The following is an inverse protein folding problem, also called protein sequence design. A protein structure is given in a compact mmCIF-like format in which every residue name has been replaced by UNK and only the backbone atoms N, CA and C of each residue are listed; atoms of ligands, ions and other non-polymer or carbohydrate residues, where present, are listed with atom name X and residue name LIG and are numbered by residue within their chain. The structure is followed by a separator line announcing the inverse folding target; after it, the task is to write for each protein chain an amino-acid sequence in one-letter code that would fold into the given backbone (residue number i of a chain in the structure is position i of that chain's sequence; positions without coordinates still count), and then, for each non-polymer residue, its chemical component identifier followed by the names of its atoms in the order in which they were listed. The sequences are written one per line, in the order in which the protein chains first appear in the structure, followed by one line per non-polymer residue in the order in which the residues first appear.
data_IF_967106993252
#
_entry.id   IF_967106993252
#
_cell.length_a   1.000
_cell.length_b   1.000
_cell.length_c   1.000
_cell.angle_alpha   90.00
_cell.angle_beta   90.00
_cell.angle_gamma   90.00
#
_symmetry.space_group_name_H-M   'P 1'
#
loop_
_entity.id
_entity.type
_entity.pdbx_description
1 polymer ?
#
# COMPACT_ATOMS: atom_id res chain seq x y z
N UNK A 1 -1.56 11.72 -54.72
CA UNK A 1 -1.76 12.04 -53.20
C UNK A 1 -2.35 11.37 -52.74
N UNK A 2 -2.23 9.75 -52.50
CA UNK A 2 -3.73 9.51 -52.08
C UNK A 2 -2.66 7.82 -51.10
N UNK A 3 -1.41 8.17 -50.98
CA UNK A 3 -1.04 6.72 -49.62
C UNK A 3 -0.49 7.76 -48.50
N UNK A 4 -0.84 8.80 -48.32
CA UNK A 4 -0.13 9.31 -46.61
C UNK A 4 -1.04 9.39 -45.65
N UNK A 5 -2.37 8.79 -45.79
CA UNK A 5 -3.60 8.82 -44.92
C UNK A 5 -3.75 7.66 -43.80
N UNK A 6 -2.79 6.70 -44.55
CA UNK A 6 -2.61 5.37 -43.83
C UNK A 6 -1.73 5.18 -42.77
N UNK A 7 -0.81 6.25 -42.40
CA UNK A 7 0.52 6.25 -41.69
C UNK A 7 -0.29 6.49 -39.89
N UNK A 8 -0.96 7.38 -39.72
CA UNK A 8 -1.62 8.00 -38.73
C UNK A 8 -2.11 7.57 -37.46
N UNK A 9 -2.71 5.46 -37.44
CA UNK A 9 -3.22 5.27 -37.26
C UNK A 9 -2.36 4.43 -36.29
N UNK A 10 -1.54 3.82 -36.16
CA UNK A 10 -0.59 2.96 -35.60
C UNK A 10 0.66 3.28 -34.63
N UNK A 11 0.17 5.00 -34.32
CA UNK A 11 1.21 5.32 -32.93
C UNK A 11 0.19 5.91 -31.82
N UNK A 12 0.78 4.88 -31.07
CA UNK A 12 1.44 5.40 -29.53
C UNK A 12 -0.01 5.20 -28.79
N UNK A 13 -0.40 4.14 -28.44
CA UNK A 13 -1.11 3.67 -27.03
C UNK A 13 -0.37 3.32 -26.23
N UNK A 14 0.43 4.20 -25.93
CA UNK A 14 1.19 4.38 -24.99
C UNK A 14 0.66 4.85 -23.19
N UNK A 15 0.65 3.45 -23.01
CA UNK A 15 -0.47 3.34 -21.42
C UNK A 15 0.59 4.71 -20.65
N UNK A 16 -0.57 5.24 -20.57
CA UNK A 16 -0.23 6.66 -18.94
C UNK A 16 -0.78 5.94 -17.88
N UNK A 17 0.40 4.92 -17.15
CA UNK A 17 -0.22 4.86 -15.78
C UNK A 17 -0.30 6.47 -14.81
N UNK A 18 -1.28 6.06 -14.39
CA UNK A 18 -1.46 7.42 -14.23
C UNK A 18 -0.46 7.59 -12.80
N UNK A 19 0.25 8.99 -12.46
CA UNK A 19 0.83 9.16 -11.53
C UNK A 19 0.90 8.75 -10.33
N UNK A 20 -0.71 8.74 -10.12
CA UNK A 20 -0.97 8.36 -8.77
C UNK A 20 -0.76 6.64 -8.34
N UNK A 21 -0.97 6.06 -9.37
CA UNK A 21 -1.14 4.59 -9.39
C UNK A 21 0.14 4.14 -9.62
N UNK A 22 1.31 4.98 -9.74
CA UNK A 22 3.16 4.53 -10.07
C UNK A 22 3.33 5.24 -8.62
N UNK A 23 2.81 6.24 -7.54
CA UNK A 23 3.20 6.74 -6.38
C UNK A 23 2.74 5.61 -5.88
N UNK A 24 1.44 5.00 -5.76
CA UNK A 24 0.84 4.07 -4.66
C UNK A 24 1.52 2.40 -4.75
N UNK A 25 1.96 2.31 -5.30
CA UNK A 25 2.51 1.08 -5.75
C UNK A 25 4.09 0.86 -5.03
N UNK A 26 4.32 1.94 -5.07
CA UNK A 26 5.78 3.01 -4.54
C UNK A 26 5.16 2.78 -3.23
N UNK A 27 4.37 3.49 -2.29
CA UNK A 27 3.69 3.30 -0.87
C UNK A 27 3.63 1.89 -0.50
N UNK A 28 2.89 1.14 -0.72
CA UNK A 28 2.48 0.08 -0.79
C UNK A 28 4.07 -0.81 -0.73
N UNK A 29 4.98 -0.89 -1.43
CA UNK A 29 5.90 -1.46 -1.42
C UNK A 29 7.17 -1.43 -0.68
N UNK A 30 7.21 -0.16 -0.16
CA UNK A 30 8.36 0.77 0.13
C UNK A 30 7.99 1.25 1.51
N UNK A 31 7.89 2.61 1.60
CA UNK A 31 7.86 3.76 2.97
C UNK A 31 6.57 3.68 3.99
N UNK A 32 5.79 3.66 2.99
CA UNK A 32 4.24 3.43 3.70
C UNK A 32 4.00 1.10 4.26
N UNK A 33 4.82 0.99 3.90
CA UNK A 33 4.51 -0.85 3.61
C UNK A 33 4.34 -1.11 5.11
N UNK A 34 2.66 -0.99 5.47
CA UNK A 34 2.03 -1.42 7.15
C UNK A 34 1.99 -3.05 7.04
N UNK A 35 2.17 -3.29 8.72
CA UNK A 35 1.69 -4.79 9.07
C UNK A 35 0.44 -5.12 9.10
N UNK A 36 -0.27 -6.15 9.38
CA UNK A 36 -1.66 -6.59 9.60
C UNK A 36 -1.83 -5.83 10.93
N UNK A 37 -0.97 -5.92 11.44
CA UNK A 37 -1.41 -5.19 13.05
C UNK A 37 -1.10 -3.59 13.51
N UNK A 38 -1.04 -3.05 12.33
CA UNK A 38 -0.17 -1.27 12.49
C UNK A 38 -1.26 -0.72 11.55
N UNK A 39 -2.08 -1.46 10.31
CA UNK A 39 -3.09 -1.27 9.22
C UNK A 39 -4.20 -0.82 10.24
N UNK A 40 -5.12 -1.59 11.07
CA UNK A 40 -6.22 -0.96 11.71
C UNK A 40 -6.29 0.21 12.55
N UNK A 41 -5.10 0.57 13.24
CA UNK A 41 -4.68 1.89 13.92
C UNK A 41 -4.66 3.12 12.89
N UNK A 42 -4.08 2.63 12.20
CA UNK A 42 -3.85 3.70 10.51
C UNK A 42 -5.12 4.30 10.47
N UNK A 43 -6.37 3.27 10.30
CA UNK A 43 -7.34 3.50 9.71
C UNK A 43 -8.02 4.25 10.68
N UNK A 44 -8.28 4.10 11.91
CA UNK A 44 -8.96 4.29 13.06
C UNK A 44 -8.43 5.76 13.49
N UNK A 45 -7.11 6.18 13.04
CA UNK A 45 -6.38 7.40 12.71
C UNK A 45 -7.08 8.25 11.83
N UNK A 46 -7.20 7.73 11.03
CA UNK A 46 -7.60 8.23 9.71
C UNK A 46 -9.34 8.79 9.60
N UNK A 47 -9.89 7.73 10.24
CA UNK A 47 -11.37 8.19 10.86
C UNK A 47 -10.97 8.93 11.33
N UNK A 48 -10.82 9.13 12.61
CA UNK A 48 -10.69 10.50 13.70
C UNK A 48 -10.56 11.72 13.31
N UNK A 49 -9.29 11.86 12.05
CA UNK A 49 -9.55 12.65 11.28
C UNK A 49 -9.96 12.88 10.11
N UNK A 50 -11.27 12.38 9.83
CA UNK A 50 -12.13 12.72 9.23
C UNK A 50 -11.78 12.34 7.63
N UNK A 51 -10.78 11.93 6.73
CA UNK A 51 -10.31 11.52 5.95
C UNK A 51 -10.97 10.24 5.26
N UNK A 52 -11.64 9.24 5.84
CA UNK A 52 -12.40 8.37 5.90
C UNK A 52 -13.33 8.00 6.72
N UNK A 53 -14.94 7.74 6.46
CA UNK A 53 -15.71 7.28 7.03
C UNK A 53 -15.94 6.22 7.91
N UNK A 54 -16.67 5.48 9.22
CA UNK A 54 -16.71 4.52 9.47
C UNK A 54 -16.99 3.34 9.04
N UNK A 55 -17.59 3.73 7.60
CA UNK A 55 -18.16 2.20 6.32
C UNK A 55 -16.67 1.86 5.93
N UNK A 56 -15.83 3.11 5.43
CA UNK A 56 -14.89 2.84 4.84
C UNK A 56 -13.65 2.00 5.41
N UNK A 57 -13.33 2.60 7.33
CA UNK A 57 -12.75 1.91 8.08
C UNK A 57 -13.40 0.15 8.10
N UNK A 58 -14.51 0.14 8.21
CA UNK A 58 -14.88 -1.49 8.40
C UNK A 58 -14.25 -1.83 7.36
N UNK A 59 -14.71 -1.97 5.88
CA UNK A 59 -13.94 -2.50 4.62
C UNK A 59 -13.07 -2.91 4.94
N UNK A 60 -12.10 -1.51 4.71
CA UNK A 60 -10.59 -1.38 5.22
C UNK A 60 -9.95 -3.07 5.46
N UNK A 61 -10.58 -2.62 7.04
CA UNK A 61 -9.77 -3.16 8.26
C UNK A 61 -10.54 -5.57 7.97
N UNK A 62 -11.89 -5.19 6.91
CA UNK A 62 -12.40 -6.45 6.89
C UNK A 62 -11.30 -7.52 5.56
N UNK A 63 -10.85 -6.09 4.88
CA UNK A 63 -9.40 -6.45 3.61
C UNK A 63 -7.89 -7.10 4.12
N UNK A 64 -7.74 -6.27 5.21
CA UNK A 64 -6.55 -6.25 5.84
C UNK A 64 -5.64 -5.20 4.82
N UNK A 65 -6.75 -3.90 4.94
CA UNK A 65 -6.24 -2.72 3.67
C UNK A 65 -6.45 -1.65 4.90
N UNK A 66 -5.29 -0.71 4.31
CA UNK A 66 -5.16 0.16 5.26
C UNK A 66 -4.81 1.58 4.02
N UNK A 67 -5.73 3.20 4.35
CA UNK A 67 -5.86 4.44 3.66
C UNK A 67 -4.31 4.68 3.53
N UNK A 68 -3.57 4.97 2.50
CA UNK A 68 -2.85 5.54 1.60
C UNK A 68 -3.03 7.47 1.44
N UNK A 69 -1.58 7.95 1.91
CA UNK A 69 -1.55 9.37 1.23
C UNK A 69 -0.69 9.88 0.69
N UNK A 70 -1.08 10.54 -0.11
CA UNK A 70 -0.07 11.26 -1.26
C UNK A 70 0.73 12.20 0.12
N UNK A 71 2.10 11.79 -0.59
CA UNK A 71 3.29 12.07 -0.03
C UNK A 71 3.43 11.99 1.44
N UNK A 72 2.66 11.13 2.04
CA UNK A 72 3.08 10.31 3.37
C UNK A 72 3.46 9.27 3.62
N UNK A 73 4.54 8.72 4.54
CA UNK A 73 4.87 7.93 4.96
C UNK A 73 4.87 7.22 6.03
N UNK A 74 5.12 5.76 6.63
CA UNK A 74 5.10 5.57 7.84
C UNK A 74 6.84 5.10 8.40
N UNK A 75 7.77 5.20 7.56
CA UNK A 75 9.14 5.03 8.21
C UNK A 75 9.63 6.03 7.84
N UNK A 76 10.59 6.43 8.77
CA UNK A 76 11.62 7.57 8.52
C UNK A 76 13.04 7.46 8.90
N UNK A 77 13.98 7.98 8.15
CA UNK A 77 13.79 8.96 6.42
C UNK A 77 13.14 7.86 5.71
N UNK A 78 12.29 8.71 4.95
CA UNK A 78 11.22 8.09 3.62
C UNK A 78 12.39 8.01 2.58
N UNK A 79 12.44 6.49 1.80
CA UNK A 79 13.23 7.00 1.09
C UNK A 79 13.78 8.07 0.19
N UNK A 80 14.89 8.27 -0.95
CA UNK A 80 15.59 9.88 -0.76
C UNK A 80 14.33 10.84 -1.34
N UNK A 81 13.39 10.59 -2.00
CA UNK A 81 12.11 11.92 -2.61
C UNK A 81 10.77 12.41 -2.91
N UNK A 82 10.35 11.45 -1.82
CA UNK A 82 8.69 11.73 -1.87
C UNK A 82 8.02 11.84 -0.50
N UNK A 83 7.85 12.02 0.87
CA UNK A 83 7.49 11.88 1.66
C UNK A 83 7.45 13.69 2.32
N UNK A 84 6.64 14.07 2.03
CA UNK A 84 6.57 15.24 3.08
C UNK A 84 5.71 15.20 4.76
N UNK A 85 5.27 14.12 5.13
CA UNK A 85 4.14 13.66 5.67
C UNK A 85 4.82 12.27 6.67
N UNK A 86 5.11 12.39 7.93
CA UNK A 86 5.01 11.31 9.09
C UNK A 86 3.29 11.10 9.29
N UNK A 87 2.83 9.92 8.51
CA UNK A 87 1.22 10.14 8.60
C UNK A 87 1.74 8.40 9.75
N UNK A 88 1.33 8.59 11.04
CA UNK A 88 0.71 7.84 11.95
C UNK A 88 -0.30 6.64 12.15
N UNK A 89 0.16 5.39 12.61
CA UNK A 89 -0.56 4.06 12.92
C UNK A 89 -1.39 4.37 14.33
N UNK A 90 -0.91 5.05 15.16
CA UNK A 90 -1.38 5.25 16.42
C UNK A 90 -3.30 5.81 16.50
N UNK A 91 -4.06 5.67 16.73
CA UNK A 91 -5.36 6.29 16.79
C UNK A 91 -5.08 7.34 17.70
N UNK A 92 -4.67 7.59 18.31
CA UNK A 92 -4.68 8.64 19.53
C UNK A 92 -3.23 10.07 19.39
N UNK A 93 -3.02 9.55 17.37
CA UNK A 93 -1.77 10.39 17.07
C UNK A 93 -2.42 11.76 16.83
N UNK A 94 -1.75 12.74 16.74
CA UNK A 94 -2.31 14.01 16.36
C UNK A 94 -3.05 14.26 14.72
N UNK A 95 -3.87 15.18 14.52
CA UNK A 95 -4.40 15.44 12.80
C UNK A 95 -3.48 16.04 12.34
N UNK A 96 -2.94 14.98 11.43
CA UNK A 96 -2.26 16.40 9.82
C UNK A 96 -3.10 16.94 9.21
N UNK A 97 -3.10 17.99 8.58
CA UNK A 97 -4.26 18.70 7.72
C UNK A 97 -3.37 18.49 6.30
N UNK A 98 -4.16 18.61 5.48
CA UNK A 98 -3.58 18.60 4.06
C UNK A 98 -3.21 17.05 3.13
N UNK A 99 -3.80 16.09 3.94
CA UNK A 99 -3.17 14.92 3.99
C UNK A 99 -3.86 14.46 2.09
N UNK A 100 -3.25 14.70 1.04
CA UNK A 100 -4.42 13.86 -0.14
C UNK A 100 -4.53 12.28 -0.12
N UNK A 101 -5.99 11.84 -0.09
CA UNK A 101 -6.12 10.36 -0.45
C UNK A 101 -6.02 10.11 -1.24
N UNK A 102 -4.35 8.54 -1.34
CA UNK A 102 -3.80 8.21 -2.77
C UNK A 102 -5.16 6.93 -3.14
N UNK A 103 -5.09 6.14 -2.35
CA UNK A 103 -5.58 4.78 -2.28
C UNK A 103 -5.57 3.87 -1.34
N UNK A 104 -5.98 2.70 -1.18
CA UNK A 104 -5.35 1.76 -0.16
C UNK A 104 -4.12 0.79 -0.53
N UNK A 105 -3.65 0.41 0.51
CA UNK A 105 -2.81 -0.60 0.42
C UNK A 105 -3.14 -1.95 0.86
N UNK A 106 -2.47 -3.12 0.74
CA UNK A 106 -2.89 -4.23 1.23
C UNK A 106 -1.91 -4.42 2.50
N UNK A 107 -1.77 -4.65 3.54
CA UNK A 107 -0.77 -4.67 4.98
C UNK A 107 -0.83 -6.03 4.61
N UNK A 108 0.91 -6.22 4.29
CA UNK A 108 1.85 -6.93 3.99
C UNK A 108 2.22 -7.59 5.37
N UNK A 109 2.43 -8.94 5.98
CA UNK A 109 3.61 -9.29 7.29
C UNK A 109 4.98 -9.32 6.24
N UNK A 110 5.86 -8.37 7.19
CA UNK A 110 7.02 -8.20 6.23
C UNK A 110 7.86 -9.55 6.46
N UNK A 111 7.93 -9.55 5.07
CA UNK A 111 8.56 -10.73 4.64
C UNK A 111 9.64 -11.06 5.47
N UNK A 112 9.64 -12.06 6.44
CA UNK A 112 10.87 -12.96 7.01
C UNK A 112 12.36 -13.01 6.22
N UNK A 113 12.89 -12.57 6.37
CA UNK A 113 14.43 -12.44 5.77
C UNK A 113 14.73 -13.92 5.41
N UNK A 114 14.72 -14.17 4.65
CA UNK A 114 14.93 -15.31 3.72
C UNK A 114 16.28 -15.84 4.28
N UNK A 115 15.95 -16.73 5.45
CA UNK A 115 17.46 -17.03 5.92
C UNK A 115 16.80 -17.08 7.77
N UNK A 116 15.56 -16.37 8.13
CA UNK A 116 14.90 -16.90 9.12
C UNK A 116 14.64 -18.66 9.48
N UNK A 117 15.08 -18.77 10.84
CA UNK A 117 14.40 -19.85 10.82
C UNK A 117 13.38 -20.76 10.95
N UNK A 118 12.16 -19.70 11.73
CA UNK A 118 10.65 -19.40 11.48
C UNK A 118 10.35 -19.63 10.28
N UNK A 119 11.16 -19.26 9.11
CA UNK A 119 10.69 -19.58 7.42
C UNK A 119 10.73 -20.64 7.05
N UNK A 120 12.27 -21.64 7.71
CA UNK A 120 12.34 -23.20 7.84
C UNK A 120 11.16 -23.88 8.94
N UNK A 121 10.33 -23.67 9.45
CA UNK A 121 9.73 -24.10 10.48
C UNK A 121 8.40 -24.15 9.96
N UNK A 122 7.98 -22.98 9.34
CA UNK A 122 6.84 -23.08 8.34
C UNK A 122 6.81 -24.20 7.02
N UNK A 123 7.89 -23.82 6.42
CA UNK A 123 8.31 -24.73 5.06
C UNK A 123 8.23 -26.84 5.86
N UNK A 124 8.69 -26.93 6.94
CA UNK A 124 8.64 -28.34 7.69
C UNK A 124 7.06 -28.76 8.35
N UNK A 125 6.10 -27.56 8.00
CA UNK A 125 4.82 -28.08 8.59
C UNK A 125 3.87 -28.75 7.19
N UNK A 126 4.85 -29.07 6.29
CA UNK A 126 2.88 -29.96 5.80
C UNK A 126 3.99 -31.75 5.03
N UNK A 127 3.73 -32.93 5.10
CA UNK A 127 4.14 -34.15 4.67
C UNK A 127 4.27 -34.63 6.45
N UNK A 128 2.99 -34.68 7.10
CA UNK A 128 2.22 -36.26 7.64
C UNK A 128 1.82 -37.35 6.78
N UNK A 129 2.37 -38.35 6.70
CA UNK A 129 1.62 -39.50 5.22
C UNK A 129 0.61 -39.91 5.41
N UNK A 130 0.18 -39.59 4.45
CA UNK A 130 -1.39 -39.76 4.50
C UNK A 130 -1.68 -41.38 3.90
N UNK A 131 -1.26 -42.50 5.31
CA UNK A 131 -1.57 -43.51 4.64
C UNK A 131 -1.99 -44.41 6.23
N UNK A 132 -3.29 -44.73 6.97
CA UNK A 132 -3.47 -46.06 7.32
C UNK A 132 -3.26 -46.29 8.65
#
# INVERSE_FOLDING_TARGET
MKELLWGVVWLGVVGFASPAEAQLSGRCGGDDNLTPQQAPGRNAWARKCNYISEAKEAILNADNEYQVFANGCFQFPCSPNSCQFFVPVSPSAPCITGLVMLGSCVAHAAAHPKGSLLAYLEGARVDGPEWL
#
